data_IF_236603181544
#
_entry.id   IF_236603181544
#
_cell.length_a   1.000
_cell.length_b   1.000
_cell.length_c   1.000
_cell.angle_alpha   90.00
_cell.angle_beta   90.00
_cell.angle_gamma   90.00
#
_symmetry.space_group_name_H-M   'P 1'
#
loop_
_entity.id
_entity.type
_entity.pdbx_description
1 polymer ?
#
# COMPACT_ATOMS: atom_id res chain seq x y z
N UNK A 1 14.80 -50.48 0.60
CA UNK A 1 14.51 -50.12 -0.69
C UNK A 1 14.62 -48.56 -0.43
N UNK A 2 15.14 -48.60 -1.33
CA UNK A 2 15.54 -46.48 -1.61
C UNK A 2 14.60 -46.71 -2.90
N UNK A 3 13.64 -46.33 -2.79
CA UNK A 3 12.17 -45.85 -4.16
C UNK A 3 13.26 -45.18 -5.23
N UNK A 4 13.30 -45.87 -6.36
CA UNK A 4 13.73 -44.84 -7.43
C UNK A 4 13.11 -43.58 -7.71
N UNK A 5 13.80 -41.80 -6.79
CA UNK A 5 13.36 -41.17 -7.10
C UNK A 5 12.61 -40.76 -8.31
N UNK A 6 11.84 -40.06 -8.29
CA UNK A 6 10.94 -39.84 -9.84
C UNK A 6 11.73 -38.53 -10.61
N UNK A 7 12.61 -39.04 -10.93
CA UNK A 7 13.52 -37.95 -11.69
C UNK A 7 12.76 -37.65 -12.83
N UNK A 8 12.15 -37.30 -13.18
CA UNK A 8 10.63 -36.77 -14.08
C UNK A 8 10.54 -35.56 -12.90
N UNK A 9 9.85 -35.47 -12.05
CA UNK A 9 9.23 -34.28 -10.89
C UNK A 9 10.44 -33.12 -10.95
N UNK A 10 12.01 -33.99 -10.53
CA UNK A 10 12.60 -32.94 -10.20
C UNK A 10 13.31 -32.10 -11.09
N UNK A 11 12.88 -32.83 -12.60
CA UNK A 11 13.30 -31.75 -13.79
C UNK A 11 12.32 -31.23 -13.98
N UNK A 12 11.33 -30.99 -13.55
CA UNK A 12 10.23 -30.25 -13.88
C UNK A 12 9.95 -28.69 -12.71
N UNK A 13 11.01 -29.34 -11.40
CA UNK A 13 10.56 -28.46 -10.34
C UNK A 13 12.23 -27.44 -10.23
N UNK A 14 13.18 -28.41 -11.35
CA UNK A 14 14.61 -27.35 -11.45
C UNK A 14 14.13 -26.15 -12.81
N UNK A 15 13.27 -26.68 -13.38
CA UNK A 15 12.59 -25.80 -15.05
C UNK A 15 12.00 -25.04 -14.44
N UNK A 16 11.25 -24.86 -13.34
CA UNK A 16 10.17 -24.08 -12.61
C UNK A 16 11.01 -23.24 -11.97
N UNK A 17 11.90 -23.19 -11.35
CA UNK A 17 12.77 -22.48 -10.87
C UNK A 17 13.62 -21.82 -11.73
N UNK A 18 14.32 -22.51 -12.96
CA UNK A 18 15.04 -21.45 -13.76
C UNK A 18 13.93 -20.93 -14.38
N UNK A 19 12.98 -20.44 -14.79
CA UNK A 19 11.42 -19.73 -15.48
C UNK A 19 11.59 -18.83 -14.30
N UNK A 20 11.48 -18.79 -12.83
CA UNK A 20 11.31 -17.86 -11.74
C UNK A 20 12.55 -17.09 -11.85
N UNK A 21 13.97 -17.50 -11.79
CA UNK A 21 15.08 -17.38 -11.28
C UNK A 21 14.91 -16.46 -12.81
N UNK A 22 14.96 -16.62 -14.22
CA UNK A 22 15.10 -15.84 -15.16
C UNK A 22 14.04 -14.46 -14.81
N UNK A 23 12.72 -14.70 -14.10
CA UNK A 23 11.81 -13.93 -13.71
C UNK A 23 12.88 -12.26 -12.89
N UNK A 24 13.50 -13.24 -11.83
CA UNK A 24 13.60 -12.23 -11.06
C UNK A 24 15.07 -11.68 -11.33
N UNK A 25 16.04 -12.31 -12.50
CA UNK A 25 16.73 -11.73 -13.56
C UNK A 25 16.66 -9.94 -14.20
N UNK A 26 15.39 -10.46 -14.26
CA UNK A 26 14.39 -8.98 -15.18
C UNK A 26 14.03 -8.15 -14.67
N UNK A 27 14.62 -8.42 -13.58
CA UNK A 27 13.45 -6.99 -11.68
C UNK A 27 14.65 -5.81 -11.88
N UNK A 28 14.09 -4.62 -11.85
CA UNK A 28 14.81 -3.41 -11.88
C UNK A 28 15.32 -3.34 -10.39
N UNK A 29 16.27 -2.73 -9.98
CA UNK A 29 16.80 -3.09 -8.89
C UNK A 29 15.96 -2.64 -7.82
N UNK A 30 15.03 -1.70 -7.48
CA UNK A 30 13.65 -1.50 -6.71
C UNK A 30 12.97 -2.27 -6.65
N UNK A 31 12.54 -3.43 -7.49
CA UNK A 31 11.74 -4.50 -7.33
C UNK A 31 12.82 -5.77 -6.48
N UNK A 32 14.04 -5.85 -6.91
CA UNK A 32 14.71 -6.92 -5.84
C UNK A 32 15.04 -6.38 -4.78
N UNK A 33 15.23 -4.90 -4.44
CA UNK A 33 15.01 -4.64 -3.03
C UNK A 33 13.72 -4.70 -2.27
N UNK A 34 12.93 -4.93 -2.79
CA UNK A 34 11.30 -5.40 -2.34
C UNK A 34 11.16 -6.67 -2.30
N UNK A 35 11.95 -7.97 -2.82
CA UNK A 35 11.97 -9.07 -2.85
C UNK A 35 13.17 -9.57 -1.67
N UNK A 36 14.12 -8.70 -1.44
CA UNK A 36 15.33 -9.26 -1.11
C UNK A 36 14.62 -9.78 0.59
N UNK A 37 13.64 -9.59 1.20
CA UNK A 37 13.64 -10.32 2.46
C UNK A 37 13.73 -11.62 2.32
N UNK A 38 12.65 -12.13 1.56
CA UNK A 38 12.34 -13.17 0.81
C UNK A 38 13.96 -14.24 0.44
N UNK A 39 15.18 -13.47 0.32
CA UNK A 39 15.94 -13.85 -0.26
C UNK A 39 17.24 -13.68 0.71
N UNK A 40 18.37 -14.61 0.48
CA UNK A 40 19.25 -15.30 1.30
C UNK A 40 20.19 -13.76 0.84
N UNK A 41 21.57 -13.29 1.62
CA UNK A 41 22.01 -12.27 0.73
C UNK A 41 22.95 -12.97 -0.11
N UNK A 42 23.20 -13.82 -0.49
CA UNK A 42 23.84 -14.84 -1.14
C UNK A 42 22.85 -15.07 -2.37
N UNK A 43 21.70 -15.01 -2.22
CA UNK A 43 20.62 -15.09 -3.31
C UNK A 43 20.63 -14.05 -4.26
N UNK A 44 20.50 -12.66 -3.75
CA UNK A 44 21.04 -11.33 -4.37
C UNK A 44 21.83 -11.01 -5.19
N UNK A 45 23.50 -11.20 -4.27
CA UNK A 45 24.57 -11.07 -4.80
C UNK A 45 24.68 -12.42 -6.09
N UNK A 46 24.19 -13.56 -6.08
CA UNK A 46 24.58 -14.10 -7.29
C UNK A 46 23.55 -13.97 -8.67
N UNK A 47 22.15 -13.52 -7.73
CA UNK A 47 21.33 -13.09 -9.31
C UNK A 47 22.06 -11.51 -10.07
N UNK A 48 22.51 -10.62 -9.12
CA UNK A 48 22.92 -9.38 -9.56
C UNK A 48 23.92 -9.98 -10.52
N UNK A 49 25.26 -11.00 -10.53
CA UNK A 49 26.14 -11.76 -11.31
C UNK A 49 25.34 -11.99 -12.86
N UNK A 50 24.28 -12.97 -12.13
CA UNK A 50 23.61 -13.02 -13.47
C UNK A 50 22.77 -11.82 -14.80
N UNK A 51 22.14 -11.00 -13.72
CA UNK A 51 21.69 -9.40 -14.38
C UNK A 51 23.34 -8.97 -15.61
N UNK A 52 24.13 -8.78 -14.77
CA UNK A 52 24.97 -8.28 -15.93
C UNK A 52 25.76 -8.92 -16.53
N UNK A 53 25.40 -9.95 -16.92
CA UNK A 53 26.03 -10.99 -17.92
C UNK A 53 24.84 -10.65 -18.94
N UNK A 54 24.91 -10.45 -20.35
CA UNK A 54 24.04 -10.83 -21.50
C UNK A 54 23.19 -12.09 -21.37
N UNK A 55 21.44 -11.76 -21.66
CA UNK A 55 20.71 -13.10 -21.98
C UNK A 55 20.98 -14.00 -22.61
N UNK A 56 21.98 -14.04 -24.08
CA UNK A 56 22.19 -14.60 -24.70
C UNK A 56 24.04 -15.62 -24.21
N UNK A 57 24.43 -15.31 -23.72
CA UNK A 57 25.72 -16.12 -22.74
C UNK A 57 25.19 -16.98 -22.58
N UNK A 58 25.83 -17.95 -22.55
CA UNK A 58 25.92 -19.26 -21.64
C UNK A 58 26.28 -19.54 -20.45
N UNK A 59 27.30 -18.58 -20.01
CA UNK A 59 27.69 -18.29 -18.98
C UNK A 59 26.55 -18.04 -17.34
N UNK A 60 25.65 -17.13 -18.47
CA UNK A 60 24.04 -16.60 -17.53
C UNK A 60 23.35 -17.40 -17.21
N UNK A 61 23.14 -18.70 -18.50
CA UNK A 61 22.55 -19.67 -18.38
C UNK A 61 22.75 -20.86 -17.15
N UNK A 62 24.32 -20.76 -16.68
CA UNK A 62 25.15 -21.55 -16.02
C UNK A 62 24.78 -21.01 -14.63
N UNK A 63 24.63 -19.32 -14.46
CA UNK A 63 24.80 -18.55 -12.95
C UNK A 63 23.08 -18.91 -12.78
N UNK A 64 22.10 -18.38 -13.74
CA UNK A 64 20.70 -19.06 -13.41
C UNK A 64 20.44 -20.68 -12.76
N UNK A 65 21.23 -21.01 -13.15
CA UNK A 65 20.70 -22.51 -12.92
C UNK A 65 21.68 -23.11 -11.36
N UNK A 66 22.64 -21.97 -10.92
CA UNK A 66 23.06 -21.89 -9.70
C UNK A 66 21.97 -21.82 -8.65
N UNK A 67 21.98 -20.35 -9.15
CA UNK A 67 20.32 -19.49 -8.36
C UNK A 67 19.34 -20.30 -8.38
N UNK A 68 19.25 -21.39 -9.34
CA UNK A 68 17.55 -22.11 -9.34
C UNK A 68 18.23 -23.59 -8.17
N UNK A 69 19.48 -23.61 -8.11
CA UNK A 69 19.87 -24.67 -7.03
C UNK A 69 19.97 -24.28 -5.12
N UNK A 70 20.57 -23.20 -5.43
CA UNK A 70 20.57 -22.40 -4.39
C UNK A 70 18.84 -22.57 -4.06
N UNK A 71 18.25 -21.87 -4.17
CA UNK A 71 16.60 -21.28 -4.11
C UNK A 71 16.26 -22.74 -3.84
N UNK A 72 16.06 -23.80 -4.52
CA UNK A 72 15.69 -24.96 -3.77
C UNK A 72 16.09 -25.45 -2.59
N UNK A 73 17.64 -25.47 -2.34
CA UNK A 73 18.05 -25.96 -0.70
C UNK A 73 17.69 -25.07 0.29
N UNK A 74 17.40 -23.69 0.23
CA UNK A 74 17.55 -22.68 1.42
C UNK A 74 16.44 -22.32 1.64
N UNK A 75 14.87 -22.13 0.20
CA UNK A 75 14.01 -21.75 0.06
C UNK A 75 12.65 -22.45 0.41
N UNK A 76 12.02 -21.66 1.65
CA UNK A 76 10.67 -22.74 1.79
C UNK A 76 9.34 -22.13 0.81
N UNK A 77 8.58 -23.63 0.95
CA UNK A 77 7.51 -23.59 -0.35
C UNK A 77 6.97 -21.91 -0.36
N UNK A 78 6.23 -21.91 0.86
CA UNK A 78 6.00 -20.33 1.17
C UNK A 78 6.70 -19.17 0.69
N UNK A 79 7.71 -19.28 0.89
CA UNK A 79 8.53 -17.95 0.24
C UNK A 79 8.70 -17.96 -1.14
N UNK A 80 8.79 -18.87 -1.87
CA UNK A 80 8.34 -19.62 -3.20
C UNK A 80 7.56 -18.91 -4.14
N UNK A 81 6.32 -19.36 -3.24
CA UNK A 81 4.70 -19.31 -3.70
C UNK A 81 5.23 -17.46 -3.66
N UNK A 82 5.48 -16.99 -2.86
CA UNK A 82 5.57 -15.25 -2.35
C UNK A 82 6.39 -14.65 -3.94
N UNK A 83 7.62 -15.13 -4.19
CA UNK A 83 8.81 -14.96 -5.13
C UNK A 83 7.52 -15.13 -6.50
N UNK A 84 6.84 -16.42 -6.93
CA UNK A 84 6.20 -16.59 -8.00
C UNK A 84 5.22 -15.47 -8.55
N UNK A 85 4.31 -14.88 -7.13
CA UNK A 85 3.70 -14.11 -7.24
C UNK A 85 4.52 -12.94 -7.55
N UNK A 86 5.28 -12.41 -6.66
CA UNK A 86 6.38 -11.26 -7.23
C UNK A 86 6.84 -11.26 -8.93
N UNK A 87 6.81 -12.08 -9.13
CA UNK A 87 7.55 -12.09 -10.55
C UNK A 87 6.19 -12.08 -11.56
N UNK A 88 5.34 -12.63 -11.26
CA UNK A 88 3.89 -12.43 -11.70
C UNK A 88 3.74 -11.06 -12.13
N UNK A 89 3.51 -10.44 -10.93
CA UNK A 89 3.04 -9.30 -11.01
C UNK A 89 4.15 -7.79 -11.19
N UNK A 90 5.52 -8.10 -11.25
CA UNK A 90 6.58 -7.01 -11.80
C UNK A 90 6.04 -7.38 -13.49
N UNK A 91 6.12 -8.55 -13.85
CA UNK A 91 5.89 -9.42 -15.55
C UNK A 91 4.35 -8.33 -15.85
N UNK A 92 2.94 -8.51 -14.97
CA UNK A 92 2.49 -7.63 -15.80
C UNK A 92 1.91 -6.73 -15.96
N UNK A 93 2.72 -6.03 -14.51
CA UNK A 93 2.16 -4.38 -14.14
C UNK A 93 3.23 -3.31 -14.34
N UNK A 94 4.40 -3.97 -14.54
CA UNK A 94 6.17 -3.70 -13.88
C UNK A 94 5.88 -2.51 -12.93
N UNK A 95 5.49 -2.82 -11.73
CA UNK A 95 4.99 -2.46 -10.13
C UNK A 95 6.27 -3.15 -9.29
N UNK A 96 6.61 -2.41 -8.58
CA UNK A 96 7.04 -3.09 -7.26
C UNK A 96 6.33 -4.07 -6.52
N UNK A 97 6.79 -5.08 -6.43
CA UNK A 97 5.94 -6.30 -5.21
C UNK A 97 5.83 -5.59 -4.36
N UNK A 98 4.37 -5.56 -3.78
CA UNK A 98 4.45 -5.35 -2.34
C UNK A 98 3.68 -6.97 -1.58
N UNK A 99 4.72 -7.17 -0.90
CA UNK A 99 4.47 -8.10 0.33
C UNK A 99 2.93 -8.36 1.06
N UNK A 100 1.79 -8.82 0.74
CA UNK A 100 0.66 -9.01 1.46
C UNK A 100 0.68 -8.86 2.49
N UNK A 101 1.70 -9.57 3.15
CA UNK A 101 1.38 -10.15 4.86
C UNK A 101 2.74 -8.97 5.59
N UNK A 102 3.33 -8.29 4.94
CA UNK A 102 3.76 -7.01 5.30
C UNK A 102 2.55 -5.67 5.38
N UNK A 103 1.89 -5.54 4.11
CA UNK A 103 1.34 -4.59 3.73
C UNK A 103 -0.20 -4.35 4.59
N UNK A 104 -0.63 -6.30 4.80
CA UNK A 104 -1.54 -6.76 6.30
C UNK A 104 -1.32 -5.78 7.76
N UNK A 105 -0.16 -6.95 7.92
CA UNK A 105 0.75 -6.27 9.49
C UNK A 105 0.52 -4.55 9.64
N UNK A 106 1.52 -3.92 8.60
CA UNK A 106 1.22 -2.71 8.57
C UNK A 106 0.15 -1.42 8.98
N UNK A 107 -1.00 -2.46 8.17
CA UNK A 107 -2.27 -1.69 8.50
C UNK A 107 -2.91 -2.34 9.44
N UNK A 108 -2.93 -3.21 10.15
CA UNK A 108 -3.04 -4.14 11.50
C UNK A 108 -2.60 -2.60 12.30
N UNK A 109 -0.95 -2.60 12.74
CA UNK A 109 -0.27 -1.39 13.41
C UNK A 109 -1.13 -0.63 12.84
N UNK A 110 -1.01 0.01 11.92
CA UNK A 110 -1.69 1.55 11.95
C UNK A 110 -3.29 1.78 12.63
N UNK A 111 -3.86 0.58 12.03
CA UNK A 111 -5.22 1.39 12.56
C UNK A 111 -4.99 1.08 14.66
N UNK A 112 -4.42 0.00 14.81
CA UNK A 112 -4.18 -0.30 16.20
C UNK A 112 -3.58 1.22 17.10
N UNK A 113 -2.57 1.26 16.46
CA UNK A 113 -2.11 2.80 16.69
C UNK A 113 -3.05 3.96 16.89
N UNK A 114 -3.79 3.87 16.13
CA UNK A 114 -4.62 5.46 15.86
C UNK A 114 -5.90 5.13 16.73
N UNK A 115 -6.13 3.82 17.14
CA UNK A 115 -7.74 3.65 17.98
C UNK A 115 -7.11 3.24 19.35
N UNK A 116 -5.83 3.53 19.03
CA UNK A 116 -4.76 3.29 21.15
C UNK A 116 -5.04 2.25 21.69
N UNK A 117 -5.21 0.96 20.76
CA UNK A 117 -4.85 -0.59 21.27
C UNK A 117 -3.54 -0.30 22.40
N UNK A 118 -3.79 -0.70 23.13
CA UNK A 118 -2.17 -0.73 24.36
C UNK A 118 -1.02 -1.61 23.69
N UNK A 119 -1.94 -2.81 23.17
CA UNK A 119 -0.93 -3.84 22.93
C UNK A 119 -0.26 -4.09 21.69
N UNK A 120 -1.11 -3.54 20.93
CA UNK A 120 -0.50 -2.61 19.33
C UNK A 120 0.44 -1.96 20.23
N UNK A 121 0.52 -1.03 20.54
CA UNK A 121 1.41 0.09 21.18
C UNK A 121 2.44 -0.45 21.76
N UNK A 122 2.55 -1.27 23.29
CA UNK A 122 3.53 -2.08 23.34
C UNK A 122 4.12 -2.67 22.85
N UNK A 123 4.07 -3.59 21.55
CA UNK A 123 4.41 -4.15 20.13
C UNK A 123 5.35 -3.17 19.57
N UNK A 124 4.66 -2.25 19.10
CA UNK A 124 5.14 -1.35 18.14
C UNK A 124 6.65 -0.70 18.99
N UNK A 125 6.10 0.05 20.26
CA UNK A 125 7.39 0.34 20.42
C UNK A 125 8.59 -0.46 21.19
N UNK A 126 8.19 -1.34 21.50
CA UNK A 126 9.00 -2.28 22.04
C UNK A 126 10.06 -3.21 21.49
N UNK A 127 9.19 -3.09 19.50
CA UNK A 127 9.85 -3.21 18.88
C UNK A 127 11.15 -1.98 18.19
N UNK A 128 10.69 -0.83 18.16
CA UNK A 128 11.26 0.29 17.39
C UNK A 128 12.25 0.21 18.86
N UNK A 129 12.02 0.46 20.22
CA UNK A 129 12.94 0.88 21.19
C UNK A 129 14.27 -0.54 20.97
N UNK A 130 14.18 -1.60 20.88
CA UNK A 130 14.72 -2.96 20.64
C UNK A 130 15.89 -2.47 19.29
N UNK A 131 15.50 -1.50 18.03
CA UNK A 131 16.61 -1.06 17.20
C UNK A 131 17.16 0.42 17.61
N UNK A 132 17.18 0.54 19.00
CA UNK A 132 17.11 2.19 18.57
C UNK A 132 16.48 3.57 17.99
N UNK A 133 15.44 2.79 17.57
CA UNK A 133 14.60 4.03 16.70
C UNK A 133 13.77 4.96 17.46
N UNK A 134 13.59 6.34 17.36
CA UNK A 134 13.08 7.46 17.75
C UNK A 134 11.71 7.34 17.79
N UNK A 135 11.06 6.43 18.68
CA UNK A 135 9.29 6.35 18.88
C UNK A 135 9.01 7.12 19.50
N UNK A 136 9.42 8.61 19.88
CA UNK A 136 8.47 9.69 20.46
C UNK A 136 8.23 10.93 18.59
N UNK A 137 9.14 10.34 17.56
CA UNK A 137 8.69 10.86 16.18
C UNK A 137 7.36 10.49 16.39
N UNK A 138 7.35 8.58 16.40
CA UNK A 138 6.18 8.35 15.92
C UNK A 138 5.26 8.14 16.60
N UNK A 139 4.89 9.05 17.95
CA UNK A 139 4.19 8.94 19.07
C UNK A 139 3.11 10.75 18.35
N UNK A 140 4.62 11.50 18.32
CA UNK A 140 4.23 12.89 17.79
C UNK A 140 3.05 12.89 16.91
N UNK A 141 2.98 11.80 15.21
CA UNK A 141 2.61 11.67 14.46
C UNK A 141 1.32 10.73 14.53
N UNK A 142 1.30 9.82 15.03
CA UNK A 142 0.22 9.26 15.63
C UNK A 142 -0.65 10.17 16.09
N UNK A 143 -0.66 11.24 17.48
CA UNK A 143 -1.23 12.00 18.14
C UNK A 143 -1.44 13.13 17.08
N UNK A 144 -1.00 13.63 16.09
CA UNK A 144 -1.04 14.49 14.87
C UNK A 144 -2.50 13.70 14.39
N UNK A 145 -2.55 12.79 13.94
CA UNK A 145 -3.65 12.37 13.13
C UNK A 145 -4.87 12.28 13.72
N UNK A 146 -4.87 11.28 14.95
CA UNK A 146 -5.98 12.00 15.65
C UNK A 146 -6.62 12.37 16.19
N UNK A 147 -5.77 14.34 16.28
CA UNK A 147 -6.75 15.23 16.38
C UNK A 147 -6.89 15.65 14.96
N UNK A 148 -6.23 15.40 13.74
CA UNK A 148 -7.07 15.89 12.66
C UNK A 148 -8.04 15.01 12.37
N UNK A 149 -8.16 13.74 12.72
CA UNK A 149 -9.51 12.78 12.42
C UNK A 149 -10.56 13.10 13.45
N UNK A 150 -10.56 13.80 14.35
CA UNK A 150 -11.23 14.33 15.84
C UNK A 150 -11.95 15.67 15.27
N UNK A 151 -11.27 16.91 14.08
CA UNK A 151 -11.48 17.67 13.36
C UNK A 151 -12.37 17.79 12.39
N UNK A 152 -12.40 16.90 11.74
CA UNK A 152 -13.22 16.28 10.40
C UNK A 152 -14.24 15.80 11.06
N UNK A 153 -14.16 15.00 12.04
CA UNK A 153 -15.46 14.25 12.66
C UNK A 153 -16.78 15.69 13.08
N UNK A 154 -15.88 16.72 14.00
CA UNK A 154 -16.14 18.06 14.26
C UNK A 154 -16.89 18.45 13.12
N UNK A 155 -16.09 18.78 12.16
CA UNK A 155 -16.68 19.26 10.65
C UNK A 155 -17.78 18.91 10.01
N UNK A 156 -17.87 17.49 10.35
CA UNK A 156 -18.52 16.56 9.49
C UNK A 156 -20.51 16.72 10.42
N UNK A 157 -20.01 16.81 11.52
CA UNK A 157 -21.32 17.06 12.83
C UNK A 157 -21.87 18.73 12.26
N UNK A 158 -21.00 19.92 12.21
CA UNK A 158 -21.47 20.91 12.17
C UNK A 158 -22.16 21.36 10.61
N UNK A 159 -21.81 20.88 10.00
CA UNK A 159 -22.33 20.59 7.97
C UNK A 159 -24.08 20.22 8.55
N UNK A 160 -23.47 18.79 9.27
CA UNK A 160 -25.04 17.85 9.20
C UNK A 160 -25.78 18.78 10.08
N UNK A 161 -26.05 19.87 11.31
CA UNK A 161 -26.72 20.47 11.77
C UNK A 161 -26.99 22.03 11.38
N UNK A 162 -25.99 22.07 10.49
CA UNK A 162 -26.51 23.78 9.77
C UNK A 162 -27.59 23.51 8.71
N UNK A 163 -27.63 22.12 7.85
CA UNK A 163 -28.49 21.86 6.76
C UNK A 163 -29.84 21.59 7.47
N UNK A 164 -30.28 21.51 8.69
CA UNK A 164 -31.62 21.25 8.91
C UNK A 164 -32.07 22.25 9.42
N UNK A 165 -31.57 23.69 9.80
CA UNK A 165 -32.26 25.04 10.47
C UNK A 165 -32.58 25.82 9.12
N UNK A 166 -32.38 25.21 7.83
CA UNK A 166 -32.57 26.31 6.64
C UNK A 166 -34.04 25.90 6.38
N UNK A 167 -34.88 24.90 6.31
CA UNK A 167 -36.41 24.47 6.02
C UNK A 167 -37.39 24.61 6.71
N UNK A 168 -37.59 25.79 7.53
CA UNK A 168 -38.61 26.44 8.34
C UNK A 168 -38.87 27.99 7.82
N UNK A 169 -39.59 28.03 7.04
CA UNK A 169 -40.04 29.27 7.07
C UNK A 169 -41.16 29.56 6.06
N UNK A 170 -42.59 29.21 6.26
CA UNK A 170 -43.67 29.10 5.61
C UNK A 170 -44.27 30.53 6.33
N UNK A 171 -45.05 31.45 5.30
CA UNK A 171 -45.71 32.75 5.92
C UNK A 171 -46.55 32.49 4.45
N UNK A 172 -47.83 32.81 4.34
CA UNK A 172 -48.79 32.87 3.69
C UNK A 172 -48.72 34.85 3.44
N UNK A 173 -48.93 35.66 2.32
CA UNK A 173 -50.37 36.03 2.33
C UNK A 173 -50.34 36.81 1.03
N UNK A 174 -51.95 36.99 -0.03
CA UNK A 174 -52.28 37.03 -0.81
C UNK A 174 -52.28 39.10 -1.80
N UNK A 175 -52.07 39.11 -3.03
CA UNK A 175 -52.46 39.91 -3.89
C UNK A 175 -51.96 40.50 -5.40
N UNK A 176 -52.82 39.81 -6.59
CA UNK A 176 -52.42 41.08 -7.70
C UNK A 176 -51.13 41.29 -8.13
N UNK A 177 -51.35 40.82 -9.27
CA UNK A 177 -50.04 41.47 -10.24
C UNK A 177 -49.72 40.55 -11.31
N UNK A 178 -50.70 40.59 -11.99
CA UNK A 178 -49.79 40.06 -13.62
C UNK A 178 -49.24 40.83 -14.13
N UNK A 179 -47.84 39.70 -14.32
CA UNK A 179 -47.36 40.31 -15.84
C UNK A 179 -46.18 39.05 -16.00
N UNK A 180 -46.66 38.50 -16.98
CA UNK A 180 -46.33 37.42 -17.65
C UNK A 180 -44.67 37.30 -17.81
N UNK A 181 -43.65 36.48 -17.17
CA UNK A 181 -42.50 36.16 -17.22
C UNK A 181 -42.36 34.65 -17.02
N UNK A 182 -42.19 34.06 -18.21
CA UNK A 182 -42.19 32.47 -18.42
C UNK A 182 -40.59 32.12 -17.74
N UNK A 183 -40.54 32.20 -16.34
CA UNK A 183 -39.64 31.92 -15.25
C UNK A 183 -39.37 30.07 -15.11
N UNK A 184 -38.81 29.58 -15.48
CA UNK A 184 -38.54 27.91 -15.40
C UNK A 184 -38.45 27.78 -14.39
N UNK A 185 -39.50 27.53 -12.75
CA UNK A 185 -39.40 27.06 -11.36
C UNK A 185 -39.24 25.66 -11.41
N UNK A 186 -38.35 25.10 -12.46
CA UNK A 186 -38.26 23.51 -12.35
C UNK A 186 -36.97 23.91 -10.79
N UNK A 187 -37.49 23.35 -9.88
CA UNK A 187 -36.44 22.85 -8.21
C UNK A 187 -35.45 22.25 -8.94
N UNK A 188 -35.34 21.12 -9.43
CA UNK A 188 -34.47 20.35 -10.22
C UNK A 188 -33.04 21.68 -10.74
N UNK A 189 -33.63 22.46 -11.56
CA UNK A 189 -32.33 23.33 -12.14
C UNK A 189 -31.74 24.05 -10.90
N UNK A 190 -32.82 24.67 -9.79
CA UNK A 190 -32.32 25.89 -8.93
C UNK A 190 -31.38 24.73 -8.22
N UNK A 191 -31.31 23.77 -7.55
CA UNK A 191 -30.29 22.55 -6.69
C UNK A 191 -29.05 22.36 -7.75
N UNK A 192 -29.06 22.46 -9.31
CA UNK A 192 -28.10 22.55 -9.82
C UNK A 192 -27.47 23.42 -10.26
N UNK A 193 -28.12 24.58 -10.43
CA UNK A 193 -27.37 25.81 -10.16
C UNK A 193 -26.27 26.17 -8.79
N UNK A 194 -27.09 25.61 -7.70
CA UNK A 194 -26.46 25.67 -6.47
C UNK A 194 -25.47 24.46 -6.83
N UNK A 195 -25.74 23.31 -7.04
CA UNK A 195 -24.41 22.73 -6.94
C UNK A 195 -23.11 22.81 -7.94
N UNK A 196 -23.71 23.41 -8.83
CA UNK A 196 -22.64 24.01 -9.66
C UNK A 196 -21.91 25.26 -9.19
N UNK A 197 -22.57 26.54 -8.67
CA UNK A 197 -22.07 27.27 -7.78
C UNK A 197 -20.87 26.99 -6.61
N UNK A 198 -21.22 26.26 -5.90
CA UNK A 198 -20.50 25.44 -4.71
C UNK A 198 -19.33 24.78 -5.15
N UNK A 199 -19.16 24.36 -6.29
CA UNK A 199 -18.51 23.43 -6.84
C UNK A 199 -17.41 24.34 -7.90
N UNK A 200 -17.44 25.52 -8.45
CA UNK A 200 -16.42 26.32 -8.19
C UNK A 200 -15.86 27.33 -7.67
N UNK A 201 -16.17 27.49 -6.01
CA UNK A 201 -15.17 28.11 -4.95
C UNK A 201 -14.17 26.90 -4.78
N UNK A 202 -14.32 25.79 -4.66
CA UNK A 202 -13.83 24.60 -4.42
C UNK A 202 -12.84 24.09 -5.74
N UNK A 203 -12.64 24.83 -6.43
CA UNK A 203 -11.79 24.56 -7.42
C UNK A 203 -10.40 25.02 -7.70
N UNK A 204 -10.39 26.57 -7.06
CA UNK A 204 -8.98 27.10 -7.23
C UNK A 204 -8.00 26.73 -6.32
N UNK A 205 -8.19 25.72 -5.68
CA UNK A 205 -7.05 25.51 -4.76
C UNK A 205 -6.69 23.68 -4.60
N UNK A 206 -7.20 22.97 -5.68
CA UNK A 206 -6.43 21.63 -5.28
C UNK A 206 -5.78 21.43 -6.85
N UNK A 207 -4.66 21.86 -6.71
CA UNK A 207 -2.94 21.17 -6.74
C UNK A 207 -3.10 20.31 -5.87
N UNK A 208 -2.21 18.81 -6.27
CA UNK A 208 -2.35 17.66 -5.55
C UNK A 208 -1.34 17.86 -4.47
N UNK A 209 -1.48 18.92 -3.79
CA UNK A 209 -0.89 19.05 -2.10
C UNK A 209 -1.78 18.01 -1.51
N UNK A 210 -0.68 16.77 -1.09
CA UNK A 210 -0.67 15.77 -0.74
C UNK A 210 -0.91 16.21 0.81
N UNK A 211 -2.68 16.28 1.33
CA UNK A 211 -3.07 16.64 2.97
C UNK A 211 -1.93 16.18 4.13
N UNK A 212 -1.83 17.08 4.44
CA UNK A 212 -0.66 16.87 6.26
C UNK A 212 -0.60 15.74 6.60
N UNK A 213 -2.51 15.00 6.46
CA UNK A 213 -2.65 13.86 6.99
C UNK A 213 -2.41 12.55 6.29
N UNK A 214 -2.16 12.71 4.67
CA UNK A 214 -1.31 11.87 3.94
C UNK A 214 0.07 11.89 4.18
N UNK A 215 0.60 13.03 4.83
CA UNK A 215 1.95 13.04 4.75
C UNK A 215 2.56 12.23 5.99
N UNK A 216 1.50 12.52 7.25
CA UNK A 216 1.87 11.70 8.64
C UNK A 216 1.56 10.17 8.24
N UNK A 217 0.62 10.16 7.77
CA UNK A 217 0.33 8.11 7.22
C UNK A 217 1.55 7.72 6.67
N UNK A 218 2.16 8.38 5.76
CA UNK A 218 3.47 8.09 5.11
C UNK A 218 4.46 7.98 5.74
N UNK A 219 4.54 9.17 6.21
CA UNK A 219 5.51 8.94 7.39
C UNK A 219 5.64 7.56 8.57
N UNK A 220 4.31 7.40 8.92
CA UNK A 220 4.53 5.92 10.17
C UNK A 220 4.49 5.23 9.44
N UNK A 221 3.99 5.13 8.17
CA UNK A 221 3.92 3.84 7.03
C UNK A 221 5.50 3.24 7.20
N UNK A 222 6.47 4.26 6.28
CA UNK A 222 8.11 3.88 6.12
C UNK A 222 8.60 3.87 7.68
N UNK A 223 8.35 4.38 8.53
CA UNK A 223 8.72 4.16 10.23
C UNK A 223 8.96 2.44 10.37
N UNK A 224 7.45 1.59 10.25
CA UNK A 224 7.14 0.81 10.42
C UNK A 224 7.12 -0.05 9.71
N UNK A 225 7.17 0.08 8.07
CA UNK A 225 7.77 -1.26 7.00
C UNK A 225 8.98 -1.99 7.76
N UNK A 226 10.37 -1.12 7.70
CA UNK A 226 11.41 -2.22 8.16
C UNK A 226 10.74 -3.13 9.20
N UNK A 227 10.32 -2.63 10.40
CA UNK A 227 9.63 -3.23 11.37
C UNK A 227 9.05 -4.58 11.07
N UNK A 228 8.31 -4.59 10.20
CA UNK A 228 7.44 -5.46 9.72
C UNK A 228 8.15 -6.34 8.54
N UNK A 229 9.13 -5.86 8.07
CA UNK A 229 9.79 -6.89 7.25
C UNK A 229 10.54 -7.58 8.41
N UNK A 230 11.07 -7.42 9.35
CA UNK A 230 11.93 -8.17 9.82
C UNK A 230 11.61 -9.00 10.73
N UNK A 231 10.03 -8.52 11.43
CA UNK A 231 9.48 -9.40 12.31
C UNK A 231 8.67 -10.74 10.96
N UNK A 232 8.72 -10.63 9.82
CA UNK A 232 8.22 -12.02 8.86
C UNK A 232 9.72 -12.47 8.42
N UNK A 233 10.43 -11.94 8.87
CA UNK A 233 12.27 -12.48 8.62
C UNK A 233 12.28 -13.13 9.91
N UNK A 234 11.76 -13.57 11.23
CA UNK A 234 12.24 -14.19 12.12
C UNK A 234 11.34 -15.19 12.45
N UNK A 235 10.07 -15.69 11.84
CA UNK A 235 9.16 -16.21 11.55
C UNK A 235 9.78 -17.44 10.37
#
# INVERSE_FOLDING_TARGET
MQGRRNRSIEKRQEQELRVLVRGLCGFSGKQLQAVSHLLSSDHIKQIKIAMDIPPTNQGRRRQEGLVAKLLRAELDEAALDKLIAAVGAAQRNNLPFTDTDVEQQLQLWMEGLLDGDQEVVDEVYGLLQAKGQDWQQLRILVRQLQQAQQQQQQQQQQISSSSSSAGDSSSDEAAAGEVQQVAVQDPEVQQLMQELAGKQQSRAARGPGKSPSAVARRSIRNMLKPLAVELHKAE
#
